data_IF_992130172793
#
_entry.id   IF_992130172793
#
_cell.length_a   1.000
_cell.length_b   1.000
_cell.length_c   1.000
_cell.angle_alpha   90.00
_cell.angle_beta   90.00
_cell.angle_gamma   90.00
#
_symmetry.space_group_name_H-M   'P 1'
#
loop_
_entity.id
_entity.type
_entity.pdbx_description
1 polymer ?
#
# COMPACT_ATOMS: atom_id res chain seq x y z
N UNK A 1 -7.64 -31.89 22.76
CA UNK A 1 -7.52 -30.75 22.38
C UNK A 1 -6.71 -30.45 21.15
N UNK A 2 -7.82 -30.57 19.38
CA UNK A 2 -6.94 -30.84 18.13
C UNK A 2 -6.20 -29.11 18.41
N UNK A 3 -5.14 -29.68 17.40
CA UNK A 3 -3.99 -28.75 16.81
C UNK A 3 -5.06 -27.93 15.18
N UNK A 4 -5.26 -26.61 15.89
CA UNK A 4 -6.14 -26.11 14.34
C UNK A 4 -5.32 -25.80 13.93
N UNK A 5 -5.04 -26.15 12.42
CA UNK A 5 -4.15 -26.33 11.88
C UNK A 5 -3.11 -25.30 11.17
N UNK A 6 -1.97 -24.93 11.57
CA UNK A 6 -1.44 -23.81 11.31
C UNK A 6 -0.82 -23.45 9.76
N UNK A 7 -1.49 -24.28 8.74
CA UNK A 7 -1.35 -24.53 7.20
C UNK A 7 -1.15 -23.15 6.46
N UNK A 8 -1.88 -21.91 7.41
CA UNK A 8 -2.48 -21.02 6.63
C UNK A 8 -1.88 -19.73 7.30
N UNK A 9 -0.59 -19.63 8.08
CA UNK A 9 -0.46 -18.52 8.85
C UNK A 9 0.40 -16.86 7.91
N UNK A 10 1.83 -17.29 7.69
CA UNK A 10 2.47 -16.27 6.87
C UNK A 10 1.83 -16.39 5.63
N UNK A 11 1.40 -17.61 4.59
CA UNK A 11 0.83 -17.72 3.25
C UNK A 11 -0.34 -16.92 2.97
N UNK A 12 -1.45 -16.80 4.16
CA UNK A 12 -1.77 -16.52 4.52
C UNK A 12 -2.16 -14.68 4.48
N UNK A 13 -0.96 -14.23 5.14
CA UNK A 13 -1.04 -13.03 5.72
C UNK A 13 -0.54 -12.22 4.02
N UNK A 14 0.19 -12.88 3.50
CA UNK A 14 0.99 -12.56 2.23
C UNK A 14 -0.17 -12.68 1.09
N UNK A 15 -0.81 -13.46 0.97
CA UNK A 15 -2.39 -13.33 0.15
C UNK A 15 -3.01 -11.93 0.14
N UNK A 16 -3.52 -11.53 1.64
CA UNK A 16 -4.15 -10.45 1.91
C UNK A 16 -3.22 -9.00 1.74
N UNK A 17 -2.11 -9.00 1.74
CA UNK A 17 -1.02 -8.20 1.70
C UNK A 17 -0.98 -8.10 0.63
N UNK A 18 -1.13 -9.29 -0.54
CA UNK A 18 -1.21 -8.88 -2.26
C UNK A 18 -2.61 -8.35 -2.38
N UNK A 19 -3.72 -8.62 -1.98
CA UNK A 19 -4.97 -7.92 -2.03
C UNK A 19 -5.18 -6.92 -2.35
N UNK A 20 -4.78 -6.15 -0.67
CA UNK A 20 -4.83 -4.63 -0.19
C UNK A 20 -3.84 -4.27 -1.01
N UNK A 21 -2.24 -4.57 -1.51
CA UNK A 21 -2.06 -3.15 -1.84
C UNK A 21 -2.34 -3.08 -3.33
N UNK A 22 -3.12 -4.61 -4.13
CA UNK A 22 -3.65 -4.47 -5.81
C UNK A 22 -5.24 -3.39 -5.14
N UNK A 23 -6.01 -3.57 -4.00
CA UNK A 23 -6.78 -2.95 -4.13
C UNK A 23 -6.46 -1.38 -4.13
N UNK A 24 -5.85 -0.97 -3.31
CA UNK A 24 -4.85 0.30 -3.15
C UNK A 24 -4.64 1.28 -4.50
N UNK A 25 -4.22 0.57 -4.96
CA UNK A 25 -3.50 0.75 -6.38
C UNK A 25 -4.90 1.06 -7.28
N UNK A 26 -5.57 0.30 -7.15
CA UNK A 26 -7.19 0.60 -8.05
C UNK A 26 -7.46 1.50 -7.44
N UNK A 27 -7.61 1.69 -6.46
CA UNK A 27 -8.44 3.27 -5.28
C UNK A 27 -7.65 5.02 -6.55
N UNK A 28 -6.38 4.52 -6.51
CA UNK A 28 -5.70 5.69 -6.77
C UNK A 28 -5.44 5.70 -8.40
N UNK A 29 -5.43 4.73 -9.36
CA UNK A 29 -6.19 4.67 -10.57
C UNK A 29 -7.69 4.98 -11.23
N UNK A 30 -8.39 5.12 -9.88
CA UNK A 30 -10.39 5.43 -10.21
C UNK A 30 -10.03 7.13 -10.27
N UNK A 31 -9.35 7.15 -9.07
CA UNK A 31 -9.61 8.94 -8.99
C UNK A 31 -8.21 9.71 -9.79
N UNK A 32 -7.43 8.86 -9.97
CA UNK A 32 -6.55 9.98 -10.83
C UNK A 32 -6.96 10.79 -12.12
N UNK A 33 -8.15 10.70 -12.60
CA UNK A 33 -8.36 11.31 -13.73
C UNK A 33 -9.00 13.23 -13.25
N UNK A 34 -9.37 12.86 -12.23
CA UNK A 34 -10.00 13.82 -11.43
C UNK A 34 -9.29 14.63 -11.11
N UNK A 35 -7.63 14.12 -10.25
CA UNK A 35 -6.15 14.64 -10.09
C UNK A 35 -5.49 15.31 -11.69
N UNK A 36 -5.50 14.48 -12.34
CA UNK A 36 -5.08 15.22 -13.53
C UNK A 36 -5.85 16.27 -14.27
N UNK A 37 -7.35 16.73 -14.45
CA UNK A 37 -7.83 17.61 -14.42
C UNK A 37 -7.51 18.75 -13.75
N UNK A 38 -6.84 18.35 -12.56
CA UNK A 38 -6.86 19.92 -11.79
C UNK A 38 -5.63 20.08 -12.04
N UNK A 39 -4.16 19.13 -12.02
CA UNK A 39 -2.69 18.92 -12.13
C UNK A 39 -2.36 18.01 -12.79
N UNK A 40 -1.30 18.20 -14.19
CA UNK A 40 -0.87 17.03 -14.19
C UNK A 40 0.23 16.66 -12.84
N UNK A 41 0.67 17.29 -12.09
CA UNK A 41 1.40 16.90 -10.88
C UNK A 41 0.90 15.55 -10.28
N UNK A 42 -0.19 16.26 -10.39
CA UNK A 42 -1.31 15.65 -9.39
C UNK A 42 -1.54 13.57 -9.39
N UNK A 43 -2.10 14.50 -10.64
CA UNK A 43 -2.00 13.13 -11.64
C UNK A 43 -1.37 11.95 -11.36
N UNK A 44 -0.14 12.64 -12.17
CA UNK A 44 1.21 11.37 -12.16
C UNK A 44 1.50 10.88 -11.23
N UNK A 45 1.42 11.70 -9.68
CA UNK A 45 1.42 11.06 -8.26
C UNK A 45 0.53 10.03 -8.11
N UNK A 46 -0.66 10.03 -8.44
CA UNK A 46 -1.70 9.14 -8.42
C UNK A 46 -1.39 7.47 -9.36
N UNK A 47 -1.22 8.25 -10.06
CA UNK A 47 -0.66 6.75 -11.11
C UNK A 47 0.48 6.46 -10.61
N UNK A 48 1.93 6.86 -10.61
CA UNK A 48 3.01 6.34 -9.51
C UNK A 48 2.62 5.45 -8.34
N UNK A 49 2.28 6.34 -7.22
CA UNK A 49 1.83 5.52 -6.26
C UNK A 49 0.82 3.98 -6.79
N UNK A 50 0.07 4.15 -7.79
CA UNK A 50 -1.01 2.74 -8.04
C UNK A 50 0.00 2.00 -8.98
N UNK A 51 0.77 2.19 -9.64
CA UNK A 51 1.67 1.35 -10.36
C UNK A 51 2.96 1.01 -9.49
N UNK A 52 3.08 1.67 -8.29
CA UNK A 52 3.91 1.13 -7.02
C UNK A 52 3.91 0.21 -6.35
N UNK A 53 1.93 0.20 -5.89
CA UNK A 53 1.25 -0.52 -5.22
C UNK A 53 0.96 -2.15 -6.07
N UNK A 54 0.92 -1.68 -7.56
CA UNK A 54 0.69 -2.98 -8.47
C UNK A 54 1.67 -3.80 -8.75
N UNK A 55 3.07 -2.99 -8.82
CA UNK A 55 4.43 -3.85 -9.05
C UNK A 55 4.60 -4.64 -7.38
N UNK A 56 4.99 -4.11 -6.21
CA UNK A 56 4.69 -4.17 -5.03
C UNK A 56 3.76 -5.61 -5.01
N UNK A 57 2.14 -5.53 -5.22
CA UNK A 57 1.54 -6.44 -4.85
C UNK A 57 2.13 -7.68 -5.94
N UNK A 58 2.33 -7.78 -7.05
CA UNK A 58 3.06 -8.31 -8.22
C UNK A 58 4.23 -9.55 -7.55
N UNK A 59 5.14 -8.16 -6.78
CA UNK A 59 6.32 -9.09 -6.25
C UNK A 59 5.80 -10.03 -5.33
N UNK A 60 4.75 -9.88 -4.56
CA UNK A 60 4.27 -10.50 -3.59
C UNK A 60 3.94 -12.16 -3.89
N UNK A 61 3.34 -12.46 -5.22
CA UNK A 61 2.48 -13.32 -5.91
C UNK A 61 3.45 -14.57 -6.14
N UNK A 62 4.80 -14.38 -6.28
CA UNK A 62 5.36 -15.35 -6.85
C UNK A 62 7.32 -15.15 -5.95
N UNK A 63 8.08 -16.23 -6.29
CA UNK A 63 9.60 -16.19 -5.97
C UNK A 63 10.11 -16.17 -4.32
N UNK A 64 11.42 -16.29 -4.44
CA UNK A 64 11.48 -16.53 -2.80
C UNK A 64 11.23 -15.16 -2.43
N UNK A 65 10.63 -15.26 -0.77
CA UNK A 65 10.81 -14.21 0.08
C UNK A 65 11.85 -13.00 -0.10
N UNK A 66 11.66 -11.49 -0.32
CA UNK A 66 12.74 -10.46 -0.20
C UNK A 66 12.59 -9.74 0.53
N UNK A 67 13.36 -9.50 1.62
CA UNK A 67 12.65 -8.72 2.60
C UNK A 67 12.75 -7.20 2.28
N UNK A 68 13.40 -7.20 0.79
CA UNK A 68 13.26 -5.72 0.65
C UNK A 68 12.35 -5.39 -0.18
N UNK A 69 10.66 -5.78 -0.55
CA UNK A 69 9.57 -5.37 -1.58
C UNK A 69 8.75 -5.64 -0.15
N UNK A 70 8.96 -6.15 0.72
CA UNK A 70 7.84 -5.91 2.21
C UNK A 70 8.93 -4.72 3.01
N UNK A 71 9.55 -3.73 3.10
CA UNK A 71 10.31 -2.53 3.71
C UNK A 71 9.58 -1.60 2.74
N UNK A 72 10.41 -1.97 1.66
CA UNK A 72 9.41 -0.99 0.05
C UNK A 72 8.13 -0.61 0.35
N UNK A 73 7.39 -1.91 0.63
CA UNK A 73 5.92 -1.81 0.55
C UNK A 73 5.54 -0.90 1.99
N UNK A 74 5.90 -0.97 3.30
CA UNK A 74 5.95 -0.49 3.92
C UNK A 74 5.99 0.83 4.36
N UNK A 75 7.91 1.42 3.80
CA UNK A 75 7.54 2.78 3.98
C UNK A 75 7.21 3.88 2.64
N UNK A 76 6.76 3.06 1.61
CA UNK A 76 6.06 3.52 0.29
C UNK A 76 4.94 4.03 1.19
N UNK A 77 4.01 2.77 1.40
CA UNK A 77 2.38 3.13 1.70
C UNK A 77 2.63 4.52 3.11
N UNK A 78 3.49 3.99 3.70
CA UNK A 78 3.91 5.04 5.08
C UNK A 78 3.89 6.45 4.88
N UNK A 79 4.98 6.43 3.14
CA UNK A 79 4.80 8.24 2.78
C UNK A 79 4.12 8.66 2.07
N UNK A 80 2.73 7.42 1.43
CA UNK A 80 1.26 8.12 1.31
C UNK A 80 0.39 8.30 2.11
N UNK A 81 0.21 7.66 3.14
CA UNK A 81 -0.54 8.02 4.80
C UNK A 81 -0.32 8.81 5.35
N UNK A 82 0.93 9.22 4.93
CA UNK A 82 2.02 10.52 5.94
C UNK A 82 1.39 11.77 5.70
N UNK A 83 1.67 12.05 3.98
CA UNK A 83 1.43 12.80 3.04
C UNK A 83 -0.47 13.49 2.84
N UNK A 84 -1.20 12.12 2.83
CA UNK A 84 -2.52 12.74 3.11
C UNK A 84 -2.86 13.17 4.50
N UNK A 85 -2.08 12.77 5.91
CA UNK A 85 -2.16 13.25 6.65
C UNK A 85 -2.34 15.07 7.08
N UNK A 86 -1.00 15.31 6.42
CA UNK A 86 -0.57 16.58 6.28
C UNK A 86 -1.56 17.13 5.09
N UNK A 87 -1.64 16.96 4.20
CA UNK A 87 -2.60 17.70 3.15
C UNK A 87 -4.19 18.24 3.89
N UNK A 88 -4.44 17.22 4.72
CA UNK A 88 -5.53 17.17 5.44
C UNK A 88 -5.63 18.12 6.51
N UNK A 89 -4.28 18.69 7.10
CA UNK A 89 -3.92 19.15 8.46
C UNK A 89 -2.93 20.51 8.22
N UNK A 90 -2.23 20.49 7.40
CA UNK A 90 -1.13 21.47 7.46
C UNK A 90 -1.61 21.86 5.79
N UNK A 91 -2.04 21.30 4.86
CA UNK A 91 -2.18 21.51 3.51
C UNK A 91 -1.22 20.97 2.71
N UNK A 92 -1.67 21.22 1.01
CA UNK A 92 -0.60 20.73 0.31
C UNK A 92 0.61 21.28 0.08
N UNK A 93 1.66 20.27 0.18
CA UNK A 93 3.06 20.89 0.14
C UNK A 93 3.52 21.73 -1.13
N UNK A 94 4.26 22.45 -0.74
CA UNK A 94 5.21 23.10 -1.89
C UNK A 94 4.67 23.56 -3.46
N UNK A 95 3.79 22.51 -4.00
CA UNK A 95 3.48 22.63 -5.64
C UNK A 95 2.19 22.30 -5.91
N UNK A 96 1.78 22.88 -7.33
CA UNK A 96 0.35 23.24 -7.74
C UNK A 96 -0.71 24.04 -7.21
N UNK A 97 -1.45 24.08 -8.35
CA UNK A 97 -2.26 25.13 -7.83
C UNK A 97 -3.17 25.18 -6.35
N UNK A 98 -3.38 24.08 -5.30
CA UNK A 98 -4.32 24.32 -4.59
C UNK A 98 -2.40 23.97 -3.48
N UNK A 99 -1.39 24.61 -3.48
CA UNK A 99 -0.94 24.35 -2.21
C UNK A 99 -0.59 25.30 -1.35
N UNK A 100 -0.70 24.61 -0.22
CA UNK A 100 -1.11 25.53 0.88
C UNK A 100 -2.28 25.26 1.69
N UNK A 101 -3.44 24.61 0.60
CA UNK A 101 -5.07 24.67 0.72
C UNK A 101 -5.03 23.22 1.64
N UNK A 102 -5.45 23.59 3.04
CA UNK A 102 -6.07 22.36 3.33
C UNK A 102 -7.21 21.75 2.62
N UNK A 103 -6.95 20.16 3.02
CA UNK A 103 -8.00 19.41 1.44
C UNK A 103 -9.58 18.66 2.69
N UNK A 104 -10.36 19.01 1.80
CA UNK A 104 -11.26 18.23 3.03
C UNK A 104 -11.20 16.41 2.89
N UNK A 105 -11.65 16.03 4.10
CA UNK A 105 -11.70 14.35 3.66
C UNK A 105 -12.38 13.95 2.85
N UNK A 106 -12.33 13.32 1.59
CA UNK A 106 -13.30 13.02 0.81
C UNK A 106 -13.26 11.02 1.06
N UNK A 107 -14.31 10.84 0.81
CA UNK A 107 -15.02 9.24 0.75
C UNK A 107 -13.61 8.21 0.35
N UNK A 108 -13.31 8.39 -1.30
CA UNK A 108 -12.46 7.48 -1.49
C UNK A 108 -11.02 7.60 -1.24
N UNK A 109 -10.60 9.06 -0.69
CA UNK A 109 -9.06 8.65 -0.26
C UNK A 109 -9.17 8.11 1.09
N UNK A 110 -10.11 8.65 2.27
CA UNK A 110 -9.76 8.00 3.68
C UNK A 110 -9.96 6.13 3.33
N UNK A 111 -11.18 5.78 2.36
CA UNK A 111 -10.95 4.14 2.24
C UNK A 111 -9.40 3.90 1.20
N UNK A 112 -8.69 4.86 0.60
CA UNK A 112 -7.16 4.30 0.14
C UNK A 112 -6.78 4.23 1.38
N UNK A 113 -6.50 5.47 2.70
CA UNK A 113 -5.85 5.08 3.87
C UNK A 113 -6.13 4.18 4.17
N UNK A 114 -7.24 3.71 4.45
CA UNK A 114 -7.52 2.99 5.83
C UNK A 114 -7.13 1.27 5.09
N UNK A 115 -7.00 1.27 3.51
CA UNK A 115 -6.33 0.16 3.18
C UNK A 115 -5.36 0.06 2.71
N UNK A 116 -4.12 1.17 2.96
CA UNK A 116 -2.48 0.96 3.03
C UNK A 116 -2.46 0.64 4.47
N UNK A 117 -2.90 1.62 5.51
CA UNK A 117 -2.51 1.25 6.80
C UNK A 117 -2.91 -0.43 7.28
N UNK A 118 -4.17 -1.14 7.12
CA UNK A 118 -3.85 -2.46 6.86
C UNK A 118 -2.88 -3.01 6.27
N UNK A 119 -2.49 -3.05 4.48
CA UNK A 119 -1.39 -3.49 4.20
C UNK A 119 -0.04 -3.39 5.46
N UNK A 120 0.31 -1.95 5.98
CA UNK A 120 1.52 -1.89 6.67
C UNK A 120 1.36 -2.77 7.54
N UNK A 121 0.12 -2.80 8.18
CA UNK A 121 0.17 -3.92 9.37
C UNK A 121 0.78 -5.44 8.77
N UNK A 122 0.03 -5.48 7.84
CA UNK A 122 0.21 -6.87 7.06
C UNK A 122 1.58 -7.28 6.70
N UNK A 123 2.17 -6.33 6.19
CA UNK A 123 3.72 -6.22 5.66
C UNK A 123 4.33 -6.13 6.95
N UNK A 124 4.24 -5.51 7.96
CA UNK A 124 5.14 -5.62 9.44
C UNK A 124 5.29 -7.15 9.71
N UNK A 125 3.59 -7.45 9.85
CA UNK A 125 3.16 -9.10 10.57
C UNK A 125 4.17 -10.24 9.68
N UNK A 126 4.51 -9.90 8.39
CA UNK A 126 5.40 -10.75 7.39
C UNK A 126 6.33 -10.80 7.51
N UNK A 127 7.56 -9.39 8.25
CA UNK A 127 8.55 -8.92 8.16
C UNK A 127 9.06 -9.86 9.63
N UNK A 128 7.77 -9.69 10.51
CA UNK A 128 8.09 -10.67 12.00
C UNK A 128 8.33 -12.02 11.74
N UNK A 129 7.52 -12.20 10.52
CA UNK A 129 7.20 -13.84 10.23
C UNK A 129 8.33 -14.34 8.96
N UNK A 130 9.39 -13.95 8.86
CA UNK A 130 10.12 -13.77 7.46
C UNK A 130 10.57 -15.25 7.24
N UNK A 131 11.14 -16.04 8.62
CA UNK A 131 11.94 -16.91 8.42
C UNK A 131 10.61 -18.40 7.93
N UNK A 132 9.56 -17.86 8.44
CA UNK A 132 8.20 -19.35 7.98
C UNK A 132 8.11 -18.81 6.12
N UNK A 133 8.52 -17.46 5.77
CA UNK A 133 7.80 -17.69 4.21
C UNK A 133 9.27 -18.36 3.82
N UNK A 134 10.41 -17.51 4.24
CA UNK A 134 12.14 -18.82 3.50
C UNK A 134 11.86 -20.09 3.52
N UNK A 135 11.32 -20.79 4.26
CA UNK A 135 10.83 -22.42 4.51
C UNK A 135 9.79 -22.65 3.73
N UNK A 136 8.49 -21.77 3.56
CA UNK A 136 7.74 -22.18 2.54
C UNK A 136 8.14 -21.98 1.39
N UNK A 137 8.50 -21.11 0.85
CA UNK A 137 9.30 -21.20 -0.51
C UNK A 137 10.89 -22.39 -0.88
N UNK A 138 11.10 -22.94 0.00
CA UNK A 138 12.04 -24.02 0.05
C UNK A 138 11.14 -25.53 -0.52
N UNK A 139 9.85 -25.24 -0.10
CA UNK A 139 9.13 -26.35 0.11
C UNK A 139 8.23 -26.69 -1.16
N UNK A 140 7.70 -25.81 -1.81
CA UNK A 140 7.07 -25.04 -3.43
C UNK A 140 8.18 -24.80 -4.04
#
# INVERSE_FOLDING_TARGET
>A
MGAVSSEGGAKGWRWRAVVLSLAAGVVHILVSPIYFAQWVGYGVFFITVAALQGIGGMALVGGSPRRFFYWAGVVGNAGVVLLWVITRTLGIPFFGPAAGEVQPVGLPDLVATLIEVALIGHLLVLLTRFGELEQQALLE
#
